data_IF_995232315470
#
_entry.id   IF_995232315470
#
_cell.length_a   1.000
_cell.length_b   1.000
_cell.length_c   1.000
_cell.angle_alpha   90.00
_cell.angle_beta   90.00
_cell.angle_gamma   90.00
#
_symmetry.space_group_name_H-M   'P 1'
#
loop_
_entity.id
_entity.type
_entity.pdbx_description
1 polymer ?
#
# COMPACT_ATOMS: atom_id res chain seq x y z
N UNK A 1 10.32 8.77 11.19
CA UNK A 1 9.29 8.71 11.26
C UNK A 1 9.24 7.54 12.42
N UNK A 2 8.19 8.12 13.31
CA UNK A 2 7.71 7.88 14.90
C UNK A 2 6.43 6.79 14.52
N UNK A 3 5.41 6.85 13.98
CA UNK A 3 4.19 6.74 13.35
C UNK A 3 3.83 6.49 12.27
N UNK A 4 3.43 5.36 11.70
CA UNK A 4 2.72 5.23 10.46
C UNK A 4 0.34 5.42 10.82
N UNK A 5 0.24 6.02 9.98
CA UNK A 5 -1.40 5.91 10.32
C UNK A 5 -2.03 5.76 8.80
N UNK A 6 -2.35 4.24 9.01
CA UNK A 6 -3.66 4.01 8.19
C UNK A 6 -4.92 4.27 7.97
N UNK A 7 -5.08 3.87 6.38
CA UNK A 7 -6.66 4.90 6.19
C UNK A 7 -7.41 4.19 4.72
N UNK A 8 -8.42 4.66 4.94
CA UNK A 8 -9.14 3.98 3.68
C UNK A 8 -9.24 4.87 2.92
N UNK A 9 -8.68 4.71 1.41
CA UNK A 9 -9.01 5.70 0.60
C UNK A 9 -10.54 5.27 -0.70
N UNK A 10 -11.46 6.10 -0.34
CA UNK A 10 -12.61 5.14 -1.15
C UNK A 10 -12.89 6.51 -3.09
N UNK A 11 -13.63 5.86 -3.36
CA UNK A 11 -13.83 6.57 -5.03
C UNK A 11 -14.91 8.09 -4.46
N UNK A 12 -15.54 8.26 -3.30
CA UNK A 12 -16.44 9.14 -3.06
C UNK A 12 -17.89 8.76 -3.44
N UNK A 13 -18.61 9.48 -3.61
CA UNK A 13 -20.33 9.38 -3.91
C UNK A 13 -19.75 9.65 -5.48
N UNK A 14 -20.75 8.72 -5.63
CA UNK A 14 -20.60 8.64 -7.46
C UNK A 14 -20.04 7.84 -8.41
N UNK A 15 -19.03 6.78 -7.70
CA UNK A 15 -17.88 6.51 -8.65
C UNK A 15 -17.83 5.37 -7.85
N UNK A 16 -18.51 4.93 -6.69
CA UNK A 16 -18.50 3.38 -6.58
C UNK A 16 -19.24 2.27 -7.32
N UNK A 17 -18.48 1.56 -7.60
CA UNK A 17 -19.00 -0.01 -8.52
C UNK A 17 -19.18 -0.98 -7.35
N UNK A 18 -20.45 -1.91 -7.75
CA UNK A 18 -20.31 -2.80 -6.46
C UNK A 18 -19.25 -3.87 -6.58
N UNK A 19 -18.76 -3.84 -7.62
CA UNK A 19 -17.52 -4.58 -7.45
C UNK A 19 -16.23 -4.17 -6.56
N UNK A 20 -16.27 -3.34 -6.55
CA UNK A 20 -15.16 -2.78 -5.66
C UNK A 20 -15.13 -3.38 -4.32
N UNK A 21 -14.01 -4.14 -4.04
CA UNK A 21 -13.77 -4.58 -2.71
C UNK A 21 -13.58 -3.88 -1.85
N UNK A 22 -14.24 -3.35 -0.92
CA UNK A 22 -14.51 -2.92 0.20
C UNK A 22 -12.54 -2.59 0.97
N UNK A 23 -11.72 -1.58 1.52
CA UNK A 23 -11.22 -1.50 2.05
C UNK A 23 -11.38 -1.90 3.46
N UNK A 24 -11.14 -2.99 4.11
CA UNK A 24 -12.23 -3.24 5.28
C UNK A 24 -10.76 -2.62 6.92
N UNK A 25 -11.71 -2.26 7.64
CA UNK A 25 -11.11 -1.97 9.14
C UNK A 25 -9.78 -3.33 9.66
N UNK A 26 -10.43 -4.42 9.40
CA UNK A 26 -10.25 -5.81 9.42
C UNK A 26 -8.52 -5.83 8.95
N UNK A 27 -8.58 -5.51 7.71
CA UNK A 27 -7.39 -5.90 6.49
C UNK A 27 -6.58 -5.14 6.85
N UNK A 28 -6.85 -3.30 7.23
CA UNK A 28 -6.19 -2.32 7.72
C UNK A 28 -4.93 -2.55 9.10
N UNK A 29 -6.17 -3.29 10.00
CA UNK A 29 -5.25 -3.78 11.33
C UNK A 29 -4.27 -4.79 10.65
N UNK A 30 -4.80 -6.01 10.11
CA UNK A 30 -3.48 -6.92 9.77
C UNK A 30 -2.49 -6.07 9.29
N UNK A 31 -2.64 -5.34 8.47
CA UNK A 31 -1.37 -4.56 7.44
C UNK A 31 -0.76 -3.54 8.56
N UNK A 32 -1.43 -2.84 9.72
CA UNK A 32 -0.48 -2.44 10.79
C UNK A 32 0.31 -2.81 11.65
N UNK A 33 -0.27 -4.18 12.21
CA UNK A 33 0.45 -5.32 12.58
C UNK A 33 1.98 -5.45 12.08
N UNK A 34 1.73 -5.96 10.58
CA UNK A 34 3.11 -6.08 10.17
C UNK A 34 3.67 -5.03 9.69
N UNK A 35 3.52 -4.09 9.58
CA UNK A 35 4.22 -2.83 9.35
C UNK A 35 5.10 -2.29 10.70
N UNK A 36 4.00 -2.56 11.84
CA UNK A 36 4.61 -2.01 13.18
C UNK A 36 5.91 -3.37 13.65
N UNK A 37 5.74 -4.20 13.05
CA UNK A 37 6.71 -5.20 13.05
C UNK A 37 7.96 -5.23 12.49
N UNK A 38 7.79 -4.55 10.68
CA UNK A 38 8.80 -4.40 9.86
C UNK A 38 9.38 -2.99 10.19
N UNK A 39 8.46 -2.20 10.41
CA UNK A 39 9.55 -0.27 10.82
C UNK A 39 10.05 -0.16 12.24
N UNK A 40 9.17 -1.03 13.21
CA UNK A 40 9.70 -0.73 14.94
C UNK A 40 8.50 0.44 15.29
N UNK A 41 7.47 1.26 14.72
CA UNK A 41 7.15 2.15 15.12
C UNK A 41 5.47 1.66 14.95
N UNK A 42 5.29 2.68 15.98
CA UNK A 42 3.16 2.52 16.44
C UNK A 42 2.94 2.90 14.71
N UNK A 43 1.68 2.36 14.59
CA UNK A 43 0.95 2.11 13.51
C UNK A 43 -0.56 2.45 14.16
N UNK A 44 -1.33 3.06 13.70
CA UNK A 44 -2.99 3.44 14.14
C UNK A 44 -3.70 3.33 12.58
N UNK A 45 -5.31 2.42 13.02
CA UNK A 45 -5.97 2.80 11.63
C UNK A 45 -6.84 3.74 12.12
N UNK A 46 -7.23 4.90 10.81
CA UNK A 46 -8.33 5.82 11.10
C UNK A 46 -9.49 4.63 10.63
N UNK A 47 -10.70 4.73 11.29
CA UNK A 47 -12.33 4.83 11.66
C UNK A 47 -12.91 5.62 9.81
N UNK A 48 -12.27 6.61 9.99
CA UNK A 48 -12.70 7.79 8.79
C UNK A 48 -12.08 7.59 7.21
N UNK A 49 -13.03 7.20 6.37
CA UNK A 49 -12.34 7.29 5.69
C UNK A 49 -11.70 8.63 4.58
N UNK A 50 -11.02 8.75 3.63
CA UNK A 50 -10.72 9.74 2.76
C UNK A 50 -11.16 9.23 1.14
N UNK A 51 -12.18 10.45 0.88
CA UNK A 51 -12.93 10.75 -0.51
C UNK A 51 -11.99 10.62 -1.34
N UNK A 52 -11.59 10.32 -2.73
CA UNK A 52 -10.84 10.36 -3.77
C UNK A 52 -11.43 11.09 -5.18
N UNK A 53 -12.87 11.35 -5.25
CA UNK A 53 -13.56 11.52 -6.09
C UNK A 53 -12.78 12.06 -7.06
N UNK A 54 -12.10 13.65 -6.30
CA UNK A 54 -11.57 14.62 -6.88
C UNK A 54 -10.22 14.50 -8.27
N UNK A 55 -9.93 13.27 -7.77
CA UNK A 55 -8.85 12.95 -8.61
C UNK A 55 -9.19 11.61 -9.91
N UNK A 56 -10.72 11.26 -9.55
CA UNK A 56 -10.93 10.53 -10.88
C UNK A 56 -10.73 11.47 -12.44
N UNK A 57 -10.05 10.34 -13.04
CA UNK A 57 -9.87 10.55 -14.41
C UNK A 57 -11.11 9.77 -15.47
N UNK A 58 -12.04 10.94 -16.52
CA UNK A 58 -13.28 9.81 -16.80
C UNK A 58 -12.63 9.21 -18.19
N UNK A 59 -11.71 9.88 -18.84
CA UNK A 59 -11.28 9.46 -19.85
C UNK A 59 -10.50 7.85 -19.91
N UNK A 60 -9.11 7.99 -18.46
CA UNK A 60 -8.70 7.06 -18.37
C UNK A 60 -9.72 5.85 -17.50
N UNK A 61 -10.70 5.66 -16.75
CA UNK A 61 -11.31 5.11 -15.95
C UNK A 61 -10.71 5.10 -14.68
N UNK A 62 -9.69 6.14 -14.10
CA UNK A 62 -9.01 5.40 -12.88
C UNK A 62 -8.49 6.68 -12.41
N UNK A 63 -7.85 6.86 -11.14
CA UNK A 63 -7.75 7.90 -10.39
C UNK A 63 -6.33 8.03 -10.23
N UNK A 64 -5.86 9.39 -10.54
CA UNK A 64 -4.36 10.25 -10.14
C UNK A 64 -4.10 10.11 -9.02
N UNK A 65 -3.34 8.82 -8.44
CA UNK A 65 -2.54 8.93 -7.46
C UNK A 65 -1.51 10.33 -6.70
N UNK A 66 -1.01 10.96 -8.05
CA UNK A 66 -0.40 12.38 -7.08
C UNK A 66 -1.10 13.39 -6.59
N UNK A 67 -2.33 13.45 -7.45
CA UNK A 67 -3.47 14.46 -7.01
C UNK A 67 -3.94 13.58 -5.46
N UNK A 68 -4.29 12.56 -5.34
CA UNK A 68 -4.31 12.18 -4.02
C UNK A 68 -3.31 12.19 -2.78
N UNK A 69 -2.22 11.67 -2.80
CA UNK A 69 -0.65 11.89 -2.72
C UNK A 69 -0.51 13.10 -1.86
N UNK A 70 -1.36 14.25 -2.75
CA UNK A 70 -0.73 15.31 -2.45
C UNK A 70 -1.96 16.34 -1.40
N UNK A 71 -3.05 15.39 -1.80
CA UNK A 71 -4.58 16.10 -0.70
C UNK A 71 -4.50 15.45 0.19
N UNK A 72 -4.09 14.36 0.82
CA UNK A 72 -3.58 13.44 1.91
C UNK A 72 -2.24 13.91 2.79
N UNK A 73 -1.49 15.20 2.55
CA UNK A 73 -0.63 15.97 3.39
C UNK A 73 -1.44 17.07 4.08
N UNK A 74 -2.51 17.15 3.87
CA UNK A 74 -3.50 18.10 4.33
C UNK A 74 -3.71 17.11 5.75
N UNK A 75 -3.76 16.10 6.00
CA UNK A 75 -4.30 15.40 7.20
C UNK A 75 -3.06 15.32 8.03
N UNK A 76 -2.19 16.06 7.45
CA UNK A 76 -0.18 15.93 8.45
C UNK A 76 -0.35 17.21 9.27
N UNK A 77 -0.42 17.29 10.58
CA UNK A 77 0.16 17.73 11.51
C UNK A 77 0.88 17.65 12.29
N UNK A 78 1.84 16.24 12.58
CA UNK A 78 3.05 16.02 13.15
C UNK A 78 3.60 15.53 12.05
N UNK A 79 4.86 16.39 12.02
CA UNK A 79 6.19 16.06 11.15
C UNK A 79 6.96 14.50 11.41
N UNK A 80 6.87 13.91 12.32
CA UNK A 80 7.33 12.90 12.39
C UNK A 80 6.31 11.47 12.19
N UNK A 81 4.64 11.69 11.68
CA UNK A 81 3.99 10.63 11.28
C UNK A 81 4.15 10.70 10.04
N UNK A 82 3.87 9.16 9.09
CA UNK A 82 4.07 9.08 7.72
C UNK A 82 2.18 8.66 7.64
N UNK A 83 1.63 8.65 6.38
CA UNK A 83 0.31 8.22 6.39
C UNK A 83 0.69 7.63 5.46
N UNK A 84 -0.24 6.33 5.35
CA UNK A 84 -0.61 5.41 4.05
C UNK A 84 -2.06 5.52 4.06
N UNK A 85 -1.90 5.92 3.02
CA UNK A 85 -3.30 5.02 2.10
C UNK A 85 -3.52 3.72 1.91
N UNK A 86 -4.51 3.04 1.89
CA UNK A 86 -5.20 1.83 1.30
C UNK A 86 -6.24 2.03 0.37
N UNK A 87 -6.53 1.65 -0.61
CA UNK A 87 -7.73 1.52 -1.48
C UNK A 87 -7.74 0.48 -2.46
N UNK A 88 -9.14 0.52 -3.23
CA UNK A 88 -8.98 -0.56 -4.48
C UNK A 88 -9.44 0.11 -5.56
N UNK A 89 -8.66 1.20 -5.55
CA UNK A 89 -9.44 2.53 -7.14
C UNK A 89 -8.21 1.90 -7.97
N UNK A 90 -8.22 1.92 -9.25
CA UNK A 90 -7.04 1.50 -10.47
C UNK A 90 -6.81 2.95 -10.56
N UNK A 91 -5.12 3.04 -9.94
CA UNK A 91 -4.08 4.06 -9.41
C UNK A 91 -3.41 4.27 -10.91
N UNK A 92 -2.91 5.65 -11.41
CA UNK A 92 -2.28 5.88 -12.50
C UNK A 92 -1.36 7.10 -12.48
N UNK A 93 -0.37 7.44 -13.09
CA UNK A 93 0.53 8.01 -13.33
C UNK A 93 0.52 8.75 -14.84
N UNK A 94 0.36 10.21 -14.99
CA UNK A 94 0.28 10.82 -16.37
C UNK A 94 1.22 10.00 -17.38
N UNK A 95 2.38 9.49 -17.01
CA UNK A 95 3.55 8.52 -17.61
C UNK A 95 3.31 7.12 -17.80
N UNK A 96 2.72 6.64 -16.95
CA UNK A 96 2.28 4.70 -17.12
C UNK A 96 0.97 4.51 -16.88
N UNK A 97 0.99 3.72 -17.63
CA UNK A 97 -0.64 3.13 -17.68
C UNK A 97 -1.33 2.75 -16.60
N UNK A 98 -0.54 2.52 -15.42
CA UNK A 98 -0.88 2.45 -13.67
C UNK A 98 0.40 2.39 -12.92
N UNK A 99 -0.12 2.00 -11.83
CA UNK A 99 0.93 2.06 -10.62
C UNK A 99 0.09 1.12 -9.70
N UNK A 100 0.64 0.19 -8.91
CA UNK A 100 0.17 -0.66 -7.41
C UNK A 100 0.29 0.50 -6.68
N UNK A 101 1.30 1.16 -6.44
CA UNK A 101 1.12 2.17 -5.59
C UNK A 101 2.03 3.60 -5.85
N UNK A 102 2.11 4.31 -5.22
CA UNK A 102 2.86 6.52 -5.49
C UNK A 102 2.99 6.65 -3.74
N UNK A 103 4.61 6.65 -3.69
CA UNK A 103 4.62 7.58 -2.73
C UNK A 103 5.65 9.10 -2.97
N UNK A 104 5.59 10.30 -1.86
CA UNK A 104 6.07 11.31 -1.91
C UNK A 104 7.87 10.89 -1.89
N UNK A 105 8.61 10.70 -2.51
CA UNK A 105 10.48 10.64 -1.78
C UNK A 105 10.19 11.59 -1.04
N UNK A 106 10.83 10.96 0.07
CA UNK A 106 11.59 12.24 1.18
C UNK A 106 10.10 12.99 1.96
N UNK A 107 9.06 12.77 1.27
CA UNK A 107 7.82 13.08 1.88
C UNK A 107 7.23 12.50 3.39
N UNK A 108 5.95 12.10 3.48
CA UNK A 108 5.54 11.84 4.55
C UNK A 108 4.13 10.99 3.65
N UNK A 109 3.46 10.41 3.04
CA UNK A 109 2.33 10.31 2.12
C UNK A 109 2.90 9.02 1.12
N UNK A 110 2.45 7.80 1.22
CA UNK A 110 1.81 6.79 0.60
C UNK A 110 1.25 6.43 0.26
N UNK A 111 0.54 6.11 -0.72
CA UNK A 111 -0.57 5.12 -1.32
C UNK A 111 -0.64 4.00 -2.03
N UNK A 112 -1.11 2.85 -2.11
CA UNK A 112 -1.12 1.50 -2.43
C UNK A 112 -2.53 0.87 -2.42
N UNK A 113 -2.65 0.47 -3.87
CA UNK A 113 -4.15 0.05 -4.13
C UNK A 113 -4.05 -1.84 -4.64
N UNK A 114 -5.68 -2.49 -3.98
CA UNK A 114 -5.05 -3.29 -4.35
C UNK A 114 -5.45 -3.99 -5.19
N UNK A 115 -6.13 -3.36 -6.30
CA UNK A 115 -6.95 -3.27 -7.50
C UNK A 115 -6.20 -3.74 -8.46
N UNK A 116 -5.18 -3.90 -8.82
CA UNK A 116 -4.12 -4.72 -9.52
C UNK A 116 -3.48 -5.86 -8.97
N UNK A 117 -3.02 -5.56 -7.67
CA UNK A 117 -2.59 -6.77 -6.56
C UNK A 117 -3.40 -8.01 -6.53
N UNK A 118 -4.92 -7.76 -6.68
CA UNK A 118 -5.78 -8.94 -6.49
C UNK A 118 -6.05 -9.97 -7.99
N UNK A 119 -5.86 -11.51 -7.50
CA UNK A 119 -5.63 -12.46 -8.75
C UNK A 119 -6.80 -12.20 -10.00
N UNK A 120 -8.07 -11.49 -9.04
CA UNK A 120 -9.38 -11.47 -9.78
C UNK A 120 -9.19 -10.59 -11.16
N UNK A 121 -8.57 -9.44 -10.69
CA UNK A 121 -8.50 -8.46 -11.78
C UNK A 121 -7.75 -9.35 -13.01
N UNK A 122 -7.04 -10.33 -12.58
CA UNK A 122 -6.53 -11.04 -13.86
C UNK A 122 -7.18 -12.45 -14.41
N UNK A 123 -8.36 -12.36 -13.72
CA UNK A 123 -9.99 -13.22 -14.05
C UNK A 123 -9.49 -14.99 -13.99
N UNK A 124 -8.12 -14.72 -12.77
CA UNK A 124 -7.75 -16.05 -11.59
C UNK A 124 -8.72 -16.02 -10.07
N UNK A 125 -8.83 -17.25 -9.93
CA UNK A 125 -9.43 -17.21 -8.53
C UNK A 125 -9.09 -16.59 -7.51
N UNK A 126 -10.06 -16.04 -6.46
CA UNK A 126 -9.08 -15.01 -5.13
C UNK A 126 -7.80 -15.83 -4.87
N UNK A 127 -7.54 -15.36 -4.68
CA UNK A 127 -6.24 -15.71 -3.22
C UNK A 127 -6.02 -14.65 -2.42
N UNK A 128 -6.45 -14.66 -1.38
CA UNK A 128 -6.49 -13.82 -0.27
C UNK A 128 -4.78 -13.95 0.60
N UNK A 129 -4.19 -14.93 0.92
CA UNK A 129 -3.11 -15.12 1.56
C UNK A 129 -1.94 -13.79 0.90
N UNK A 130 -1.78 -14.52 -0.89
CA UNK A 130 -1.00 -13.76 -1.76
C UNK A 130 -1.59 -12.43 -2.23
N UNK A 131 -2.48 -11.53 -1.71
CA UNK A 131 -2.93 -10.22 -1.83
C UNK A 131 -2.28 -9.76 -0.69
N UNK A 132 -2.29 -10.38 0.42
CA UNK A 132 -2.28 -10.05 1.67
C UNK A 132 -0.34 -9.78 1.48
N UNK A 133 0.06 -10.47 1.00
CA UNK A 133 1.93 -10.43 0.86
C UNK A 133 1.96 -9.47 0.23
N UNK A 134 1.42 -9.58 -1.30
CA UNK A 134 1.96 -8.36 -1.94
C UNK A 134 1.69 -7.16 -1.51
N UNK A 135 -0.01 -6.98 -0.96
CA UNK A 135 -0.25 -5.61 -0.38
C UNK A 135 1.03 -4.90 0.92
N UNK A 136 1.13 -6.03 1.61
CA UNK A 136 2.41 -5.47 2.10
C UNK A 136 3.83 -5.14 2.46
N UNK A 137 4.16 -5.97 0.81
CA UNK A 137 5.30 -5.71 0.03
C UNK A 137 5.47 -4.28 -0.72
N UNK A 138 4.21 -3.87 -1.16
CA UNK A 138 3.98 -2.80 -1.95
C UNK A 138 3.63 -1.62 -0.60
N UNK A 139 3.61 -1.97 0.48
CA UNK A 139 3.26 -1.08 1.65
C UNK A 139 4.53 -0.28 1.78
N UNK A 140 5.40 -1.35 2.80
CA UNK A 140 6.94 -1.60 2.89
C UNK A 140 7.51 -0.46 1.57
N UNK A 141 7.15 -0.90 0.12
CA UNK A 141 7.59 -0.27 -0.48
C UNK A 141 7.82 1.06 -0.35
N UNK A 142 6.34 1.55 -0.69
CA UNK A 142 6.21 3.16 -0.84
C UNK A 142 6.28 3.40 0.25
N UNK A 143 6.26 3.41 1.66
CA UNK A 143 6.74 3.54 2.85
C UNK A 143 8.53 4.04 2.75
N UNK A 144 9.52 2.75 1.65
CA UNK A 144 10.53 3.37 1.72
C UNK A 144 11.06 4.38 1.02
N UNK A 145 10.00 4.75 0.24
CA UNK A 145 10.32 5.82 -0.88
C UNK A 145 10.21 7.25 -0.32
N UNK A 146 9.00 7.38 1.18
CA UNK A 146 8.96 8.41 1.97
C UNK A 146 10.28 8.40 3.06
N UNK A 147 11.15 7.54 3.50
CA UNK A 147 12.29 7.61 3.87
C UNK A 147 13.43 8.20 2.72
N UNK A 148 13.24 8.68 1.19
CA UNK A 148 14.22 8.35 1.04
C UNK A 148 14.60 8.05 -0.10
N UNK A 149 14.11 6.47 0.33
CA UNK A 149 15.25 4.91 -0.32
C UNK A 149 14.67 5.46 -2.13
N UNK A 150 15.45 5.02 -2.97
CA UNK A 150 14.87 4.87 -4.52
C UNK A 150 15.12 3.38 -4.69
N UNK A 151 14.18 3.08 -5.95
CA UNK A 151 14.71 1.68 -6.42
C UNK A 151 16.06 0.87 -6.38
N UNK A 152 16.12 -0.67 -6.09
CA UNK A 152 17.35 -1.34 -5.39
C UNK A 152 17.42 -1.83 -6.71
N UNK A 153 18.78 -1.94 -6.87
CA UNK A 153 19.54 -3.20 -8.12
C UNK A 153 19.31 -4.51 -7.63
N UNK A 154 19.28 -4.73 -6.35
CA UNK A 154 19.35 -5.92 -5.63
C UNK A 154 17.65 -6.73 -5.91
N UNK A 155 17.16 -7.52 -7.05
CA UNK A 155 15.90 -8.00 -6.95
C UNK A 155 15.23 -8.73 -5.89
N UNK A 156 15.61 -8.88 -4.74
CA UNK A 156 15.23 -9.77 -3.87
C UNK A 156 14.97 -8.60 -2.37
N UNK A 157 15.44 -7.73 -2.87
CA UNK A 157 14.92 -6.25 -1.95
C UNK A 157 13.81 -5.83 -2.17
N UNK A 158 12.88 -5.48 -1.74
CA UNK A 158 11.30 -4.86 -1.09
C UNK A 158 11.63 -3.66 -2.06
N UNK A 159 12.42 -2.90 -2.20
CA UNK A 159 12.63 -1.45 -3.00
C UNK A 159 13.15 -2.15 -4.11
N UNK A 160 13.06 -3.38 -4.99
CA UNK A 160 13.37 -3.26 -6.55
C UNK A 160 11.64 -2.90 -7.27
N UNK A 161 12.26 -2.68 -8.23
CA UNK A 161 10.85 -2.08 -8.89
C UNK A 161 10.37 -3.33 -9.71
N UNK A 162 8.89 -3.44 -9.54
CA UNK A 162 8.17 -4.45 -10.23
C UNK A 162 7.43 -3.58 -11.11
N UNK A 163 6.89 -3.75 -12.39
CA UNK A 163 5.94 -3.61 -13.49
C UNK A 163 4.78 -4.73 -13.51
N UNK A 164 4.94 -5.50 -12.65
CA UNK A 164 3.49 -6.86 -13.06
C UNK A 164 3.73 -7.71 -11.82
N UNK A 165 2.77 -8.00 -11.46
CA UNK A 165 2.59 -8.46 -10.25
C UNK A 165 3.76 -10.22 -9.99
N UNK A 166 3.97 -11.32 -10.95
CA UNK A 166 4.81 -11.68 -11.38
C UNK A 166 6.14 -11.36 -10.65
N UNK A 167 6.75 -10.03 -10.83
CA UNK A 167 8.12 -9.52 -10.47
C UNK A 167 7.59 -9.12 -8.76
N UNK A 168 6.51 -8.43 -8.44
CA UNK A 168 6.38 -8.33 -7.17
C UNK A 168 6.73 -9.38 -6.50
N UNK A 169 5.77 -10.77 -6.97
CA UNK A 169 6.28 -11.70 -6.50
C UNK A 169 7.41 -12.56 -5.37
N UNK A 170 8.40 -12.36 -6.58
CA UNK A 170 9.76 -12.68 -6.71
C UNK A 170 10.61 -11.91 -5.71
N UNK A 171 10.18 -10.91 -5.61
CA UNK A 171 10.62 -9.70 -4.46
C UNK A 171 10.58 -9.84 -3.45
N UNK A 172 11.55 -9.88 -2.25
CA UNK A 172 11.52 -10.33 -0.38
C UNK A 172 10.45 -9.00 0.23
N UNK A 173 9.88 -9.12 0.78
CA UNK A 173 8.78 -8.57 1.79
C UNK A 173 10.16 -7.52 2.87
N UNK A 174 11.22 -7.64 2.50
CA UNK A 174 12.36 -7.28 3.67
C UNK A 174 13.47 -6.14 3.18
N UNK A 175 14.39 -5.30 3.20
CA UNK A 175 15.02 -4.37 2.86
C UNK A 175 15.93 -5.13 2.70
N UNK A 176 17.04 -4.76 1.57
CA UNK A 176 18.69 -5.20 1.75
C UNK A 176 19.48 -4.64 3.18
N UNK A 177 20.77 -5.30 3.33
CA UNK A 177 21.45 -4.59 4.41
C UNK A 177 21.72 -2.87 3.74
N UNK A 178 22.00 -2.59 2.69
CA UNK A 178 22.50 -1.61 1.83
C UNK A 178 21.20 -0.40 2.11
N UNK A 179 19.65 -0.89 1.67
CA UNK A 179 18.41 0.18 2.22
C UNK A 179 18.38 0.37 3.73
N UNK A 180 18.55 -1.18 4.41
CA UNK A 180 18.26 -0.51 5.97
C UNK A 180 19.36 0.29 6.43
N UNK A 181 20.69 0.52 5.93
CA UNK A 181 21.86 1.47 6.52
C UNK A 181 21.27 2.83 6.16
N UNK A 182 20.85 2.83 4.26
CA UNK A 182 20.57 4.07 3.57
C UNK A 182 19.06 4.98 4.33
N UNK A 183 18.36 4.01 4.84
CA UNK A 183 17.29 4.51 5.98
C UNK A 183 17.06 4.92 7.53
N UNK A 184 18.17 4.31 7.87
CA UNK A 184 18.57 4.02 9.46
C UNK A 184 17.94 3.34 9.99
N UNK A 185 16.87 2.35 9.09
CA UNK A 185 16.14 1.28 9.61
C UNK A 185 16.82 0.22 10.46
N UNK A 186 16.25 -0.50 11.17
CA UNK A 186 17.10 -1.63 12.24
C UNK A 186 16.00 -2.63 11.08
N UNK A 187 16.80 -3.86 10.69
CA UNK A 187 16.03 -5.69 10.97
C UNK A 187 15.02 -5.53 11.63
N UNK A 188 13.70 -5.96 10.78
CA UNK A 188 12.54 -6.33 10.82
C UNK A 188 12.55 -7.29 11.91
N UNK A 189 11.55 -7.19 13.12
CA UNK A 189 11.64 -8.11 14.26
C UNK A 189 10.95 -9.15 13.29
N UNK A 190 11.75 -10.79 13.63
CA UNK A 190 10.99 -12.10 12.92
C UNK A 190 9.88 -12.40 13.60
N UNK A 191 9.04 -13.09 12.08
CA UNK A 191 7.91 -13.76 12.56
C UNK A 191 7.90 -14.71 13.46
N UNK A 192 7.16 -14.71 14.83
CA UNK A 192 6.72 -16.06 15.29
C UNK A 192 6.45 -16.83 14.80
N UNK A 193 7.38 -17.95 14.82
CA UNK A 193 7.15 -19.42 13.99
C UNK A 193 5.46 -19.70 13.98
N UNK A 194 4.83 -20.07 13.53
CA UNK A 194 3.33 -20.31 14.09
C UNK A 194 2.36 -19.58 13.31
N UNK A 195 2.70 -18.43 12.89
CA UNK A 195 1.37 -17.43 12.62
C UNK A 195 1.48 -16.62 10.81
N UNK A 196 1.32 -17.15 10.00
CA UNK A 196 0.58 -16.59 9.56
C UNK A 196 -0.37 -15.93 9.52
N UNK A 197 -0.38 -14.53 9.86
CA UNK A 197 -2.09 -14.13 10.35
C UNK A 197 -2.37 -13.86 8.82
N UNK A 198 -3.29 -14.96 8.71
CA UNK A 198 -4.32 -14.96 7.57
C UNK A 198 -4.39 -13.54 7.71
N UNK A 199 -4.33 -12.69 6.67
CA UNK A 199 -5.11 -11.24 6.57
C UNK A 199 -6.37 -11.53 6.20
N UNK A 200 -7.16 -10.46 6.89
CA UNK A 200 -8.72 -11.04 7.57
C UNK A 200 -9.76 -10.13 6.24
N UNK A 201 -10.08 -10.37 4.91
CA UNK A 201 -10.37 -9.78 4.01
C UNK A 201 -11.98 -9.91 4.40
N UNK A 202 -12.86 -9.33 4.11
CA UNK A 202 -14.50 -8.96 3.96
C UNK A 202 -14.39 -10.74 3.10
N UNK A 203 -15.79 -11.06 3.41
CA UNK A 203 -16.25 -12.33 2.44
C UNK A 203 -16.51 -11.97 1.26
N UNK A 204 -16.07 -12.45 -0.03
CA UNK A 204 -16.58 -12.51 -1.38
C UNK A 204 -18.08 -11.90 -1.27
N UNK A 205 -18.28 -10.35 -2.26
CA UNK A 205 -19.18 -10.61 -2.21
C UNK A 205 -20.24 -11.91 -2.98
N UNK A 206 -21.29 -12.30 -2.60
CA UNK A 206 -22.18 -13.21 -3.00
C UNK A 206 -22.55 -12.68 -4.25
N UNK A 207 -22.79 -12.45 -5.09
CA UNK A 207 -24.14 -11.82 -6.06
C UNK A 207 -24.53 -12.78 -6.32
#
# INVERSE_FOLDING_TARGET
MNAIHLLSVVPGRGHSRAQDAEVSIEMLDDLAAELARIFQVSCHVHEETFAADFAYDQARSQFHSTAILHRMQSLLNDPEVHILGVTNLDLYIPILTFVFGEAQLMGRCALVSLHRLCEEFYGLPANRNLLGDRLVKESVHELGHTLGLRHCADWRCVMASAHDVERLDLKGEAYCPSCLAAASLQPPVPRRSGILSEFRFPPPNTA
#
